data_IF_357382333563
#
_entry.id   IF_357382333563
#
_cell.length_a   1.000
_cell.length_b   1.000
_cell.length_c   1.000
_cell.angle_alpha   90.00
_cell.angle_beta   90.00
_cell.angle_gamma   90.00
#
_symmetry.space_group_name_H-M   'P 1'
#
loop_
_entity.id
_entity.type
_entity.pdbx_description
1 polymer ?
#
# COMPACT_ATOMS: atom_id res chain seq x y z
N UNK A 1 15.20 8.79 34.86
CA UNK A 1 14.93 10.54 34.54
C UNK A 1 16.12 11.08 34.47
N UNK A 2 17.30 10.48 34.51
CA UNK A 2 18.73 11.51 34.62
C UNK A 2 19.11 10.95 32.87
N UNK A 3 18.81 9.96 32.00
CA UNK A 3 19.15 9.23 31.35
C UNK A 3 19.01 10.46 29.80
N UNK A 4 17.16 10.50 29.77
CA UNK A 4 16.92 11.42 29.22
C UNK A 4 16.76 12.62 28.78
N UNK A 5 17.42 13.23 29.96
CA UNK A 5 17.69 14.67 29.48
C UNK A 5 19.06 14.93 28.73
N UNK A 6 19.97 14.07 28.69
CA UNK A 6 21.78 13.95 28.14
C UNK A 6 21.21 13.68 26.62
N UNK A 7 20.30 13.36 25.94
CA UNK A 7 19.77 12.60 24.81
C UNK A 7 19.35 13.88 24.03
N UNK A 8 18.27 14.76 25.10
CA UNK A 8 17.30 15.52 24.58
C UNK A 8 18.77 17.12 24.47
N UNK A 9 19.51 17.42 25.25
CA UNK A 9 20.91 17.94 25.45
C UNK A 9 21.96 17.93 24.56
N UNK A 10 21.83 16.27 23.69
CA UNK A 10 23.14 16.41 22.02
C UNK A 10 21.54 16.95 21.64
N UNK A 11 20.59 16.69 21.27
CA UNK A 11 19.89 16.99 20.16
C UNK A 11 19.80 18.34 20.00
N UNK A 12 20.01 19.07 20.92
CA UNK A 12 19.79 20.41 21.23
C UNK A 12 21.17 21.30 21.06
N UNK A 13 21.94 20.78 21.19
CA UNK A 13 23.85 20.77 20.84
C UNK A 13 24.54 20.89 19.80
N UNK A 14 23.70 20.08 18.85
CA UNK A 14 24.09 19.50 17.21
C UNK A 14 23.52 20.82 16.08
N UNK A 15 22.13 21.26 16.68
CA UNK A 15 21.42 22.32 16.06
C UNK A 15 22.30 23.56 15.42
N UNK A 16 22.83 24.38 16.63
CA UNK A 16 23.78 25.76 16.12
C UNK A 16 24.94 24.87 15.48
N UNK A 17 25.52 24.08 15.03
CA UNK A 17 26.74 23.51 15.08
C UNK A 17 26.28 23.07 13.36
N UNK A 18 25.16 23.01 13.11
CA UNK A 18 24.49 22.78 11.88
C UNK A 18 24.33 24.34 10.98
N UNK A 19 24.36 25.40 11.93
CA UNK A 19 23.78 26.02 11.05
C UNK A 19 25.30 27.52 11.07
N UNK A 20 26.26 26.95 10.91
CA UNK A 20 27.63 27.51 10.98
C UNK A 20 27.77 26.63 10.17
N UNK A 21 27.67 26.07 8.98
CA UNK A 21 28.44 25.73 7.77
C UNK A 21 27.92 27.34 6.58
N UNK A 22 29.10 27.67 5.93
CA UNK A 22 29.05 28.47 5.05
C UNK A 22 28.71 27.69 3.82
N UNK A 23 27.56 29.18 3.13
CA UNK A 23 26.91 28.88 1.41
C UNK A 23 26.19 27.27 1.91
N UNK A 24 25.75 26.70 3.18
CA UNK A 24 24.07 26.18 2.75
C UNK A 24 22.79 27.12 2.59
N UNK A 25 22.51 26.59 1.45
CA UNK A 25 21.11 27.43 0.47
C UNK A 25 19.73 26.32 1.47
N UNK A 26 19.55 27.23 2.20
CA UNK A 26 18.16 26.42 2.22
C UNK A 26 17.42 26.71 0.92
N UNK A 27 16.64 25.67 0.23
CA UNK A 27 16.27 25.80 -1.16
C UNK A 27 15.12 26.36 -1.41
N UNK A 28 14.72 25.65 -0.35
CA UNK A 28 12.81 26.37 -0.34
C UNK A 28 12.21 25.13 0.21
N UNK A 29 10.85 25.98 0.87
CA UNK A 29 10.14 25.30 0.52
C UNK A 29 9.03 25.42 -0.10
N UNK A 30 8.04 23.92 0.07
CA UNK A 30 6.88 24.00 -1.34
C UNK A 30 5.71 23.01 -0.54
N UNK A 31 4.43 23.47 -0.54
CA UNK A 31 3.37 23.52 0.51
C UNK A 31 3.44 21.69 -0.81
N UNK A 32 3.23 20.59 0.63
CA UNK A 32 3.16 19.25 -0.13
C UNK A 32 4.29 18.62 -0.51
N UNK A 33 5.48 19.17 -0.92
CA UNK A 33 6.94 18.72 -1.15
C UNK A 33 7.85 18.96 -0.26
N UNK A 34 7.60 20.04 1.38
CA UNK A 34 8.16 20.05 1.87
C UNK A 34 9.37 20.90 2.46
N UNK A 35 10.39 20.82 3.01
CA UNK A 35 11.54 21.62 3.24
C UNK A 35 12.70 20.82 2.47
N UNK A 36 13.56 21.76 1.67
CA UNK A 36 14.71 21.08 1.32
C UNK A 36 16.20 21.63 1.46
N UNK A 37 17.19 21.28 2.10
CA UNK A 37 18.04 20.91 2.69
C UNK A 37 19.06 20.47 1.03
N UNK A 38 20.20 21.26 0.47
CA UNK A 38 21.24 20.85 -0.31
C UNK A 38 22.54 21.46 -0.40
N UNK A 39 23.69 21.29 -0.29
CA UNK A 39 24.86 21.54 -0.61
C UNK A 39 25.29 21.20 -2.01
N UNK A 40 24.83 22.17 -2.90
CA UNK A 40 24.97 21.74 -4.48
C UNK A 40 24.89 20.44 -4.65
N UNK A 41 25.95 19.64 -6.01
CA UNK A 41 25.30 18.19 -5.76
C UNK A 41 25.70 17.38 -5.08
N UNK A 42 26.91 17.92 -3.45
CA UNK A 42 27.56 16.69 -2.69
C UNK A 42 26.30 15.96 -1.98
N UNK A 43 24.88 17.08 -1.46
CA UNK A 43 23.58 15.82 -0.72
C UNK A 43 22.76 16.80 -0.84
N UNK A 44 21.64 16.06 -1.04
CA UNK A 44 20.25 16.54 -0.27
C UNK A 44 19.50 15.94 0.17
N UNK A 45 19.22 16.87 1.74
CA UNK A 45 17.52 16.29 2.69
C UNK A 45 16.45 16.97 2.26
N UNK A 46 15.23 16.60 1.39
CA UNK A 46 14.02 16.69 2.03
C UNK A 46 13.56 15.97 3.21
N UNK A 47 12.82 16.96 4.07
CA UNK A 47 11.87 16.82 5.08
C UNK A 47 10.22 16.66 4.63
N UNK A 48 9.93 16.39 4.78
CA UNK A 48 8.20 16.14 4.71
C UNK A 48 7.07 15.29 5.36
N UNK A 49 6.25 15.91 5.46
CA UNK A 49 5.33 15.21 6.30
C UNK A 49 3.78 15.55 6.22
N UNK A 50 2.42 14.86 6.53
CA UNK A 50 1.40 15.07 6.52
C UNK A 50 -0.04 14.62 7.04
N UNK A 51 -0.95 14.95 7.30
CA UNK A 51 -1.77 14.52 8.40
C UNK A 51 -3.25 14.67 7.52
N UNK A 52 -3.93 13.42 7.74
CA UNK A 52 -5.45 13.45 7.01
C UNK A 52 -6.34 12.73 8.12
N UNK A 53 -7.04 14.38 9.15
CA UNK A 53 -8.37 14.12 9.92
C UNK A 53 -9.36 13.22 9.35
N UNK A 54 -10.03 12.81 9.70
CA UNK A 54 -11.24 12.19 8.59
C UNK A 54 -12.82 12.04 9.56
N UNK A 55 -13.60 12.43 8.86
CA UNK A 55 -15.15 11.58 9.17
C UNK A 55 -15.47 10.49 8.92
N UNK A 56 -16.01 9.40 9.14
CA UNK A 56 -16.84 8.41 8.65
C UNK A 56 -17.82 8.43 9.37
N UNK A 57 -18.91 7.93 8.66
CA UNK A 57 -19.98 7.14 9.02
C UNK A 57 -20.26 5.84 8.30
N UNK A 58 -21.03 5.24 8.89
CA UNK A 58 -21.79 3.70 8.27
C UNK A 58 -23.18 4.03 8.28
N UNK A 59 -23.97 2.89 7.55
CA UNK A 59 -25.16 2.78 7.66
C UNK A 59 -25.56 1.86 7.04
N UNK A 60 -26.91 0.57 7.30
CA UNK A 60 -26.79 -0.52 6.99
C UNK A 60 -28.50 -0.37 6.14
N UNK A 61 -28.59 -1.27 4.95
CA UNK A 61 -29.90 -1.11 4.79
C UNK A 61 -30.82 -2.53 5.16
N UNK A 62 -30.02 -3.39 6.41
CA UNK A 62 -30.94 -4.14 6.93
C UNK A 62 -31.82 -3.34 8.13
N UNK A 63 -33.18 -3.51 8.04
CA UNK A 63 -33.71 -2.91 8.99
C UNK A 63 -34.08 -3.56 10.07
N UNK A 64 -33.66 -4.28 10.61
CA UNK A 64 -32.86 -4.52 12.06
C UNK A 64 -31.67 -3.92 13.05
N UNK A 65 -31.14 -3.29 11.76
CA UNK A 65 -29.71 -2.57 12.13
C UNK A 65 -30.10 -0.95 12.36
N UNK A 66 -30.74 -1.13 13.47
CA UNK A 66 -30.91 0.86 13.75
C UNK A 66 -29.94 1.72 14.18
N UNK A 67 -28.34 0.94 13.26
CA UNK A 67 -27.42 1.67 13.61
C UNK A 67 -27.03 2.87 12.99
N UNK A 68 -26.34 3.78 13.47
CA UNK A 68 -25.30 4.62 12.50
C UNK A 68 -24.39 4.97 13.37
N UNK A 69 -23.15 3.94 12.66
CA UNK A 69 -21.93 4.18 13.11
C UNK A 69 -21.25 5.40 13.13
N UNK A 70 -20.79 6.20 13.33
CA UNK A 70 -19.87 7.12 12.95
C UNK A 70 -18.68 7.43 13.85
N UNK A 71 -17.74 8.61 13.25
CA UNK A 71 -16.34 8.50 14.16
C UNK A 71 -15.80 9.74 13.45
N UNK A 72 -14.79 10.55 14.57
CA UNK A 72 -13.97 11.17 13.76
C UNK A 72 -12.83 10.35 14.38
N UNK A 73 -11.41 10.33 13.41
CA UNK A 73 -10.19 9.52 13.38
C UNK A 73 -9.11 10.42 12.66
N UNK A 74 -8.35 9.76 13.18
CA UNK A 74 -6.40 10.74 12.78
C UNK A 74 -6.53 9.09 11.54
N UNK A 75 -6.58 9.25 10.07
CA UNK A 75 -6.21 8.40 9.24
C UNK A 75 -4.77 8.07 9.02
N UNK A 76 -4.25 8.89 8.95
CA UNK A 76 -2.62 9.13 8.93
C UNK A 76 -1.96 10.34 9.36
N UNK A 77 -0.66 9.73 9.65
CA UNK A 77 -0.27 11.10 10.53
C UNK A 77 2.17 10.87 9.98
N UNK A 78 2.15 11.58 9.24
CA UNK A 78 3.11 11.40 8.64
C UNK A 78 4.88 12.05 8.58
N UNK A 79 5.45 11.07 8.74
CA UNK A 79 7.04 12.07 8.51
C UNK A 79 7.86 11.16 7.68
N UNK A 80 8.56 11.93 6.39
CA UNK A 80 9.20 11.46 6.01
C UNK A 80 10.62 12.51 5.67
N UNK A 81 11.60 11.67 5.14
CA UNK A 81 13.25 11.95 5.44
C UNK A 81 13.97 11.35 4.34
N UNK A 82 13.87 12.32 3.03
CA UNK A 82 14.10 11.76 1.78
C UNK A 82 15.61 12.48 1.27
N UNK A 83 16.40 11.88 0.78
CA UNK A 83 17.84 12.93 -0.03
C UNK A 83 18.52 11.78 -1.17
N UNK A 84 19.47 12.45 -1.42
CA UNK A 84 20.65 11.96 -2.16
C UNK A 84 22.11 12.07 -1.44
N UNK A 85 22.83 11.63 -1.61
CA UNK A 85 24.26 12.04 -1.17
C UNK A 85 25.45 11.37 -2.40
N UNK A 86 26.74 11.71 -2.17
CA UNK A 86 27.68 11.44 -2.65
C UNK A 86 27.35 11.54 -4.60
N UNK A 87 27.00 13.12 -5.42
CA UNK A 87 26.84 13.60 -5.96
C UNK A 87 25.65 12.42 -6.94
N UNK A 88 24.76 12.13 -6.15
CA UNK A 88 23.72 11.91 -6.27
C UNK A 88 24.01 10.06 -6.95
N UNK A 89 24.99 9.55 -6.41
CA UNK A 89 25.49 8.09 -6.63
C UNK A 89 24.31 7.07 -5.00
N UNK A 90 24.15 8.18 -4.05
CA UNK A 90 22.92 7.53 -3.17
C UNK A 90 21.72 8.07 -2.91
N UNK A 91 20.81 7.55 -3.10
CA UNK A 91 19.68 7.58 -2.33
C UNK A 91 19.20 6.99 -1.10
N UNK A 92 18.17 7.88 -0.60
CA UNK A 92 17.77 7.17 0.34
C UNK A 92 16.31 7.93 1.40
N UNK A 93 15.95 6.81 2.10
CA UNK A 93 13.98 7.47 2.76
C UNK A 93 14.18 6.87 4.15
N UNK A 94 13.83 7.27 4.72
CA UNK A 94 13.04 7.27 6.01
C UNK A 94 11.98 7.54 6.21
N UNK A 95 10.67 6.74 6.34
CA UNK A 95 9.26 7.41 6.83
C UNK A 95 8.82 6.87 7.81
N UNK A 96 7.59 7.41 8.74
CA UNK A 96 7.15 7.08 9.79
C UNK A 96 5.38 7.05 9.65
N UNK A 97 5.15 6.69 10.65
CA UNK A 97 3.11 6.60 10.74
C UNK A 97 3.02 6.68 11.97
N UNK A 98 2.74 7.89 12.78
CA UNK A 98 2.43 8.10 13.76
C UNK A 98 0.78 7.91 14.07
N UNK A 99 0.29 7.33 13.37
CA UNK A 99 -1.28 6.69 13.53
C UNK A 99 -1.53 5.67 13.69
N UNK A 100 -1.01 4.45 14.01
CA UNK A 100 -0.86 3.03 14.30
C UNK A 100 -1.62 2.92 12.99
N UNK A 101 -2.68 3.19 11.96
CA UNK A 101 -3.20 2.52 11.05
C UNK A 101 -2.49 1.80 9.83
N UNK A 102 -2.75 0.54 9.23
CA UNK A 102 -2.07 0.71 8.13
C UNK A 102 -2.31 1.35 6.90
N UNK A 103 -1.78 0.86 5.59
CA UNK A 103 -1.97 1.89 4.49
C UNK A 103 -3.15 1.45 4.28
N UNK A 104 -4.53 0.60 4.13
CA UNK A 104 -5.75 0.14 3.75
C UNK A 104 -6.60 0.24 4.87
N UNK A 105 -5.77 0.69 6.17
CA UNK A 105 -6.61 1.01 6.95
C UNK A 105 -7.38 -0.17 7.86
N UNK A 106 -7.63 -1.12 7.60
CA UNK A 106 -8.40 -2.56 7.86
C UNK A 106 -7.04 -3.44 8.96
N UNK A 107 -5.88 -3.39 9.18
CA UNK A 107 -5.15 -3.25 10.35
C UNK A 107 -4.62 -2.25 11.25
N UNK A 108 -3.77 -2.89 12.23
CA UNK A 108 -2.80 -1.93 12.72
C UNK A 108 -1.61 -1.86 12.36
N UNK A 109 -0.52 -0.93 12.50
CA UNK A 109 0.49 -1.26 11.51
C UNK A 109 1.95 -0.72 12.81
N UNK A 110 3.17 -1.12 12.26
CA UNK A 110 4.41 -1.01 12.90
C UNK A 110 4.59 0.84 12.85
N UNK A 111 5.03 1.10 13.35
CA UNK A 111 5.22 2.69 13.05
C UNK A 111 6.12 2.72 11.85
N UNK A 112 7.30 1.93 11.42
CA UNK A 112 8.69 2.34 10.30
C UNK A 112 7.24 1.88 8.85
N UNK A 113 7.62 2.47 8.09
CA UNK A 113 7.54 2.62 6.70
C UNK A 113 8.34 2.43 5.70
N UNK A 114 8.79 3.22 5.49
CA UNK A 114 10.40 2.95 4.58
C UNK A 114 11.44 2.88 5.55
N UNK A 115 12.34 2.00 5.07
CA UNK A 115 13.93 2.69 5.87
C UNK A 115 14.64 1.49 4.61
N UNK A 116 15.28 2.64 3.36
CA UNK A 116 16.11 1.76 2.42
C UNK A 116 16.86 2.93 2.11
N UNK A 117 17.85 2.22 1.51
CA UNK A 117 19.02 2.83 0.65
C UNK A 117 19.28 2.41 -0.49
N UNK A 118 19.17 3.34 -1.79
CA UNK A 118 19.68 3.05 -3.13
C UNK A 118 20.84 3.51 -3.57
N UNK A 119 21.50 2.34 -4.29
CA UNK A 119 22.94 2.74 -4.95
C UNK A 119 22.29 2.79 -6.59
N UNK A 120 22.72 4.01 -7.52
CA UNK A 120 22.63 4.06 -8.80
C UNK A 120 23.82 4.05 -9.18
N UNK A 121 23.93 2.64 -10.37
CA UNK A 121 24.98 2.41 -11.23
C UNK A 121 24.93 3.19 -12.18
N UNK A 122 23.93 3.90 -12.77
CA UNK A 122 23.87 4.63 -13.95
C UNK A 122 22.56 5.01 -13.49
N UNK A 123 21.95 6.39 -14.95
CA UNK A 123 20.55 6.60 -14.69
C UNK A 123 20.24 5.99 -14.81
N UNK A 124 20.00 4.64 -15.31
CA UNK A 124 18.87 3.74 -16.25
C UNK A 124 18.89 2.48 -15.57
N UNK A 125 19.73 2.05 -14.38
CA UNK A 125 19.88 1.14 -13.65
C UNK A 125 20.23 1.61 -12.15
N UNK A 126 19.87 0.71 -10.84
CA UNK A 126 19.84 0.94 -9.69
C UNK A 126 19.25 -0.17 -9.12
N UNK A 127 20.30 -0.09 -7.64
CA UNK A 127 19.71 -1.33 -6.83
C UNK A 127 19.42 -0.96 -5.20
N UNK A 128 18.25 -0.95 -4.58
CA UNK A 128 17.97 -0.69 -3.84
C UNK A 128 17.94 -1.79 -2.55
N UNK A 129 17.98 -1.65 -1.18
CA UNK A 129 18.17 -2.39 -0.31
C UNK A 129 17.76 -1.82 1.30
N UNK A 130 16.52 -2.71 1.78
CA UNK A 130 16.42 -2.23 2.79
C UNK A 130 14.07 -2.23 2.69
N UNK A 131 13.64 -1.91 3.38
CA UNK A 131 12.09 -1.73 3.25
C UNK A 131 11.23 -0.75 2.99
N UNK A 132 10.48 -1.08 1.78
CA UNK A 132 10.03 -0.26 1.22
C UNK A 132 8.37 -0.85 0.39
N UNK A 133 8.04 0.05 -0.47
CA UNK A 133 6.67 -0.77 -1.35
C UNK A 133 7.37 -1.16 -1.90
N UNK A 134 6.49 -3.04 -1.93
CA UNK A 134 6.88 -3.88 -2.76
C UNK A 134 6.01 -3.61 -4.16
N UNK A 135 6.91 -3.50 -5.48
CA UNK A 135 6.59 -3.13 -6.84
C UNK A 135 5.26 -4.48 -7.21
N UNK A 136 5.69 -5.82 -6.33
CA UNK A 136 4.44 -6.99 -7.28
C UNK A 136 3.28 -6.21 -6.68
N UNK A 137 2.87 -5.44 -6.08
CA UNK A 137 1.66 -5.38 -5.84
C UNK A 137 1.36 -4.07 -7.03
N UNK A 138 -0.74 -3.93 -6.68
CA UNK A 138 -0.71 -3.06 -7.82
C UNK A 138 -0.51 -2.05 -7.72
N UNK A 139 -0.92 -0.77 -8.91
CA UNK A 139 -0.03 0.09 -9.03
C UNK A 139 -0.56 1.13 -7.79
N UNK A 140 -1.92 1.50 -7.34
CA UNK A 140 -2.52 2.07 -6.21
C UNK A 140 -1.33 2.64 -4.97
N UNK A 141 -0.57 1.23 -4.87
CA UNK A 141 0.14 1.07 -3.65
C UNK A 141 1.14 1.79 -3.76
N UNK A 142 2.07 1.77 -4.96
CA UNK A 142 2.91 2.56 -5.61
C UNK A 142 2.60 4.04 -5.53
N UNK A 143 1.65 4.59 -5.31
CA UNK A 143 1.36 5.98 -5.22
C UNK A 143 1.04 6.78 -4.05
N UNK A 144 1.93 7.60 -3.59
CA UNK A 144 1.69 8.12 -1.92
C UNK A 144 -0.05 8.50 -1.57
N UNK A 145 -0.37 7.86 -0.44
CA UNK A 145 -1.52 8.34 -0.25
C UNK A 145 -2.38 9.45 0.07
N UNK A 146 -1.20 10.63 0.01
CA UNK A 146 -2.07 12.35 -0.09
C UNK A 146 -2.11 12.22 -1.86
N UNK A 147 -2.13 11.63 -2.46
CA UNK A 147 -1.89 11.69 -3.59
C UNK A 147 -3.41 11.08 -4.38
N UNK A 148 -4.09 10.31 -3.66
CA UNK A 148 -5.18 9.30 -3.97
C UNK A 148 -6.46 10.38 -4.67
N UNK A 149 -7.38 10.41 -5.36
CA UNK A 149 -8.48 10.82 -5.96
C UNK A 149 -9.95 10.60 -4.49
N UNK A 150 -9.91 9.38 -4.54
CA UNK A 150 -10.80 9.00 -3.36
C UNK A 150 -9.97 9.13 -1.94
N UNK A 151 -10.90 8.50 -1.02
CA UNK A 151 -10.21 8.99 0.57
C UNK A 151 -9.54 7.74 1.04
N UNK A 152 -9.87 6.49 0.48
CA UNK A 152 -9.56 5.40 1.26
C UNK A 152 -8.93 4.83 -0.46
N UNK A 153 -8.04 3.86 -0.19
CA UNK A 153 -7.72 2.91 -1.39
C UNK A 153 -8.98 2.10 -1.94
N UNK A 154 -8.36 1.54 -3.05
CA UNK A 154 -9.37 0.26 -3.63
C UNK A 154 -9.48 -1.34 -2.59
N UNK A 155 -10.23 -1.89 -2.48
CA UNK A 155 -10.69 -3.04 -1.62
C UNK A 155 -9.90 -4.16 -2.36
N UNK A 156 -9.51 -3.59 -3.52
CA UNK A 156 -8.35 -4.47 -4.73
C UNK A 156 -7.03 -4.67 -3.20
N UNK A 157 -6.74 -3.53 -3.68
CA UNK A 157 -5.23 -3.28 -2.76
C UNK A 157 -5.28 -3.48 -1.27
N UNK A 158 -6.58 -3.62 -0.37
CA UNK A 158 -6.61 -4.23 0.70
C UNK A 158 -7.02 -5.57 0.96
N UNK A 159 -7.50 -6.59 -0.36
CA UNK A 159 -7.59 -7.66 -0.04
C UNK A 159 -6.50 -8.29 -0.51
N UNK A 160 -5.21 -8.15 -1.56
CA UNK A 160 -4.20 -8.69 -2.08
C UNK A 160 -2.87 -8.04 -1.52
N UNK A 161 -3.14 -6.74 -1.25
CA UNK A 161 -1.59 -5.83 -1.26
C UNK A 161 -0.65 -6.91 0.23
N UNK A 162 0.17 -6.65 -0.24
CA UNK A 162 1.55 -6.76 1.03
C UNK A 162 2.22 -5.49 1.29
N UNK A 163 1.93 -4.38 0.89
CA UNK A 163 2.49 -3.45 0.57
C UNK A 163 3.70 -3.14 0.99
N UNK A 164 4.35 -2.92 1.94
CA UNK A 164 6.15 -3.26 1.92
C UNK A 164 6.34 -4.77 2.55
N UNK A 165 7.47 -4.70 2.14
CA UNK A 165 9.00 -5.60 2.31
C UNK A 165 10.55 -5.20 2.86
N UNK A 166 11.00 -6.04 3.02
CA UNK A 166 12.24 -5.85 3.70
C UNK A 166 13.21 -6.80 2.23
N UNK A 167 13.99 -6.39 1.64
CA UNK A 167 15.10 -6.94 0.45
C UNK A 167 15.23 -6.34 -0.07
N UNK A 168 16.07 -7.10 -1.42
CA UNK A 168 16.87 -5.85 -2.93
C UNK A 168 15.99 -6.03 -3.49
N UNK A 169 16.04 -4.73 -4.20
CA UNK A 169 14.89 -4.30 -5.60
C UNK A 169 16.35 -3.74 -6.66
N UNK A 170 15.90 -4.36 -7.73
CA UNK A 170 16.80 -3.76 -9.13
C UNK A 170 15.81 -3.17 -9.57
N UNK A 171 16.22 -2.08 -10.07
CA UNK A 171 14.65 -0.72 -11.14
C UNK A 171 16.11 -0.60 -12.19
N UNK A 172 15.28 -0.81 -13.30
CA UNK A 172 15.95 -0.31 -15.01
C UNK A 172 15.05 0.34 -15.57
N UNK A 173 16.06 1.07 -16.15
CA UNK A 173 14.75 2.19 -17.20
C UNK A 173 15.40 2.29 -18.86
N UNK A 174 14.31 1.70 -19.61
CA UNK A 174 15.26 1.60 -21.00
C UNK A 174 14.67 2.76 -21.83
N UNK A 175 14.69 3.72 -22.78
CA UNK A 175 14.00 4.25 -23.41
C UNK A 175 14.44 3.45 -25.41
N UNK A 176 13.29 3.61 -25.76
CA UNK A 176 13.50 3.29 -27.58
C UNK A 176 13.39 4.76 -28.06
N UNK A 177 14.04 4.68 -29.07
CA UNK A 177 14.49 5.59 -30.09
C UNK A 177 12.45 6.05 -30.55
N UNK A 178 11.59 5.47 -30.76
CA UNK A 178 10.78 6.72 -30.70
C UNK A 178 10.13 7.26 -29.14
N UNK A 179 10.87 7.08 -28.38
CA UNK A 179 10.78 7.92 -26.96
C UNK A 179 9.56 7.11 -26.07
N UNK A 180 9.20 6.03 -26.24
CA UNK A 180 8.93 4.40 -25.34
C UNK A 180 9.68 4.61 -24.70
N UNK A 181 9.14 4.10 -23.42
CA UNK A 181 10.08 3.78 -22.06
C UNK A 181 9.06 2.20 -21.40
N UNK A 182 10.50 1.23 -20.93
CA UNK A 182 10.00 0.07 -20.41
C UNK A 182 10.64 0.45 -19.19
N UNK A 183 10.19 -0.07 -17.99
CA UNK A 183 10.56 -0.06 -16.53
C UNK A 183 10.65 -1.04 -15.79
N UNK A 184 11.17 -2.21 -16.03
CA UNK A 184 11.43 -3.58 -15.47
C UNK A 184 11.82 -2.99 -14.18
N UNK A 185 11.30 -3.85 -12.78
CA UNK A 185 11.82 -4.21 -11.27
C UNK A 185 11.97 -5.31 -11.40
N UNK A 186 12.78 -5.93 -10.45
CA UNK A 186 12.47 -7.53 -9.84
C UNK A 186 13.23 -7.09 -8.29
N UNK A 187 12.08 -7.93 -7.28
CA UNK A 187 12.25 -8.84 -6.09
C UNK A 187 12.75 -9.71 -5.69
N UNK A 188 13.36 -9.15 -5.12
CA UNK A 188 13.63 -10.18 -3.69
C UNK A 188 13.85 -9.99 -2.45
N UNK A 189 12.65 -10.56 -1.69
CA UNK A 189 12.68 -10.42 0.06
C UNK A 189 12.13 -11.51 0.64
N UNK A 190 11.94 -11.18 2.15
CA UNK A 190 11.53 -12.05 3.21
C UNK A 190 10.01 -12.51 2.70
N UNK A 191 9.41 -11.99 2.10
CA UNK A 191 7.67 -12.04 1.74
C UNK A 191 6.93 -12.23 3.09
N UNK A 192 7.37 -11.40 3.81
CA UNK A 192 6.54 -11.85 5.58
C UNK A 192 5.70 -10.19 5.62
N UNK A 193 5.90 -9.25 4.71
CA UNK A 193 5.45 -8.07 4.62
C UNK A 193 6.30 -7.18 5.71
N UNK A 194 6.51 -6.32 6.16
CA UNK A 194 7.00 -5.01 6.67
C UNK A 194 7.28 -5.20 8.20
N UNK A 195 8.19 -4.54 8.56
CA UNK A 195 8.92 -5.04 10.27
C UNK A 195 9.05 -6.20 10.68
N UNK A 196 9.52 -7.24 9.98
CA UNK A 196 10.03 -8.53 10.49
C UNK A 196 11.55 -8.27 10.94
N UNK A 197 11.25 -8.05 12.59
CA UNK A 197 12.93 -7.66 12.85
C UNK A 197 13.89 -8.84 13.50
N UNK A 198 12.57 -10.08 13.83
CA UNK A 198 13.47 -10.84 15.13
C UNK A 198 12.87 -12.49 14.06
N UNK A 199 12.24 -12.97 13.88
CA UNK A 199 12.29 -14.21 13.47
C UNK A 199 11.61 -13.27 12.03
N UNK A 200 12.20 -15.08 10.86
CA UNK A 200 11.89 -15.08 9.53
C UNK A 200 11.12 -16.52 9.23
N UNK A 201 9.83 -16.31 8.72
CA UNK A 201 9.30 -17.91 8.44
C UNK A 201 9.09 -18.16 6.98
N UNK A 202 9.42 -18.95 6.50
CA UNK A 202 9.39 -19.64 5.65
C UNK A 202 10.48 -19.30 4.42
N UNK A 203 10.17 -18.92 3.54
CA UNK A 203 11.38 -18.59 2.48
C UNK A 203 11.48 -17.55 1.74
N UNK A 204 12.10 -16.93 0.78
CA UNK A 204 11.71 -16.14 0.21
C UNK A 204 11.13 -15.84 -0.95
N UNK A 205 10.45 -14.54 -1.09
CA UNK A 205 9.96 -14.06 -2.34
C UNK A 205 10.75 -13.68 -3.14
N UNK A 206 10.51 -14.05 -4.39
CA UNK A 206 10.84 -13.52 -5.65
C UNK A 206 9.72 -13.12 -6.28
N UNK A 207 9.91 -12.14 -6.96
CA UNK A 207 8.96 -11.32 -8.05
C UNK A 207 9.77 -9.68 -8.49
N UNK A 208 8.50 -9.45 -9.69
CA UNK A 208 8.51 -8.32 -10.64
C UNK A 208 7.89 -7.95 -11.05
N UNK A 209 8.17 -6.51 -11.83
CA UNK A 209 6.93 -5.87 -12.55
C UNK A 209 7.59 -5.52 -13.61
N UNK A 210 6.90 -4.89 -14.88
CA UNK A 210 7.54 -4.57 -16.33
C UNK A 210 6.41 -3.15 -16.28
N UNK A 211 6.35 -2.30 -16.22
CA UNK A 211 5.88 -1.08 -16.74
C UNK A 211 6.51 -0.54 -18.22
N UNK A 212 5.27 -0.35 -19.45
CA UNK A 212 5.32 0.01 -20.22
C UNK A 212 4.82 1.61 -20.07
N UNK A 213 5.99 2.66 -21.03
CA UNK A 213 4.86 3.31 -21.04
C UNK A 213 4.99 3.84 -23.12
N UNK A 214 3.76 3.65 -23.38
CA UNK A 214 4.02 4.13 -25.04
C UNK A 214 4.10 5.33 -25.22
N UNK A 215 3.34 6.34 -24.74
CA UNK A 215 3.75 8.09 -25.24
C UNK A 215 4.85 8.45 -24.35
N UNK A 216 5.56 7.88 -23.73
CA UNK A 216 6.46 8.70 -23.02
C UNK A 216 6.36 9.02 -21.56
N UNK A 217 7.22 9.35 -20.71
CA UNK A 217 7.29 10.18 -19.24
C UNK A 217 5.97 11.37 -18.91
N UNK A 218 5.07 10.38 -17.87
CA UNK A 218 4.15 11.68 -17.00
C UNK A 218 5.05 13.00 -16.67
N UNK A 219 4.23 14.11 -16.98
CA UNK A 219 4.77 14.94 -16.14
C UNK A 219 4.56 15.20 -14.74
N UNK A 220 5.94 15.70 -14.16
CA UNK A 220 6.11 15.63 -12.11
C UNK A 220 6.18 14.18 -12.09
N UNK A 221 5.81 12.68 -12.27
CA UNK A 221 5.77 11.63 -11.98
C UNK A 221 4.51 11.20 -12.03
N UNK A 222 3.52 11.90 -13.15
CA UNK A 222 1.90 11.73 -12.66
C UNK A 222 1.48 10.53 -12.83
N UNK A 223 2.43 9.03 -13.40
CA UNK A 223 2.17 7.73 -13.31
C UNK A 223 2.01 7.40 -11.52
N UNK A 224 2.56 8.08 -10.71
CA UNK A 224 2.91 7.87 -9.15
C UNK A 224 1.54 8.84 -8.15
N UNK A 225 0.83 8.90 -9.61
CA UNK A 225 -0.38 10.14 -8.53
C UNK A 225 -1.28 9.97 -9.29
N UNK A 226 -2.84 9.54 -8.62
CA UNK A 226 -4.13 9.23 -9.05
C UNK A 226 -4.75 10.58 -10.22
N UNK A 227 -4.55 12.00 -10.08
CA UNK A 227 -4.96 12.86 -10.55
C UNK A 227 -4.46 13.34 -11.14
N UNK A 228 -4.87 13.87 -12.23
CA UNK A 228 -4.47 14.32 -13.54
C UNK A 228 -4.59 16.18 -13.05
N UNK A 229 -3.57 16.36 -12.14
CA UNK A 229 -3.99 18.18 -11.17
C UNK A 229 -2.71 18.77 -12.24
N UNK A 230 -1.73 17.93 -13.00
CA UNK A 230 -0.82 18.95 -14.25
C UNK A 230 -1.93 19.10 -15.56
N UNK A 231 -2.84 18.57 -15.48
CA UNK A 231 -3.43 18.55 -16.85
C UNK A 231 -2.76 18.18 -18.35
N UNK A 232 -1.80 16.64 -18.19
CA UNK A 232 -1.38 16.56 -19.28
C UNK A 232 -2.01 16.94 -20.56
N UNK A 233 -1.06 17.94 -21.44
CA UNK A 233 -1.52 18.40 -22.41
C UNK A 233 -1.78 17.35 -23.59
N UNK A 234 -1.18 15.77 -23.56
CA UNK A 234 -1.20 14.94 -24.38
C UNK A 234 -1.39 13.99 -23.67
N UNK A 235 -2.37 13.07 -24.53
CA UNK A 235 -2.58 11.72 -23.68
C UNK A 235 -1.30 11.00 -22.86
N UNK A 236 -1.06 10.51 -21.71
CA UNK A 236 -0.59 9.95 -20.93
C UNK A 236 -0.59 8.60 -20.52
N UNK A 237 0.02 7.30 -20.98
CA UNK A 237 -0.50 6.14 -20.90
C UNK A 237 0.53 5.45 -20.27
N UNK A 238 0.36 4.54 -19.34
CA UNK A 238 1.41 3.42 -18.40
C UNK A 238 0.58 1.88 -18.07
N UNK A 239 1.18 1.19 -18.67
CA UNK A 239 0.63 -0.16 -18.24
C UNK A 239 1.76 -0.64 -17.61
N UNK A 240 1.34 -2.10 -16.86
CA UNK A 240 1.97 -2.93 -15.75
C UNK A 240 1.58 -4.28 -15.79
N UNK A 241 2.49 -5.05 -15.43
CA UNK A 241 2.26 -6.46 -15.36
C UNK A 241 3.19 -6.84 -14.14
N UNK A 242 2.45 -7.76 -13.08
CA UNK A 242 3.13 -8.14 -11.87
C UNK A 242 3.34 -9.31 -11.79
N UNK A 243 4.10 -9.80 -11.10
CA UNK A 243 4.44 -11.87 -10.62
C UNK A 243 5.27 -12.05 -9.91
N UNK A 244 4.68 -12.09 -8.39
CA UNK A 244 5.82 -12.81 -7.36
C UNK A 244 5.33 -14.48 -7.17
N UNK A 245 6.03 -15.01 -6.55
CA UNK A 245 6.06 -16.48 -5.74
C UNK A 245 6.65 -16.06 -3.82
N UNK A 246 6.19 -16.56 -3.64
CA UNK A 246 6.47 -16.55 -2.17
C UNK A 246 6.52 -18.02 -1.80
N UNK A 247 7.84 -18.62 -1.09
CA UNK A 247 8.28 -19.64 -0.39
C UNK A 247 7.86 -19.91 0.78
N UNK A 248 6.71 -20.32 0.91
CA UNK A 248 6.26 -20.61 2.66
C UNK A 248 5.92 -19.56 3.18
N UNK A 249 4.67 -19.02 3.18
CA UNK A 249 4.23 -17.67 3.82
C UNK A 249 3.29 -18.11 5.03
N UNK A 250 3.79 -17.38 6.45
CA UNK A 250 3.16 -17.34 7.21
C UNK A 250 2.33 -16.80 7.93
N UNK A 251 1.69 -15.79 6.43
CA UNK A 251 0.26 -15.02 7.29
C UNK A 251 -0.79 -15.22 5.44
N UNK A 252 -1.90 -14.42 5.48
CA UNK A 252 -2.90 -14.60 5.13
C UNK A 252 -2.35 -14.27 3.43
N UNK A 253 -1.44 -13.09 3.19
CA UNK A 253 -1.12 -12.30 2.15
C UNK A 253 0.29 -11.97 1.72
N UNK A 254 1.20 -12.31 2.60
CA UNK A 254 2.73 -11.69 3.12
C UNK A 254 2.43 -9.94 3.57
N UNK A 255 1.41 -10.30 4.54
CA UNK A 255 1.75 -8.75 5.24
C UNK A 255 1.86 -8.84 6.60
N UNK A 256 1.52 -10.56 7.34
CA UNK A 256 2.08 -10.36 8.39
C UNK A 256 3.64 -11.64 8.70
N UNK A 257 4.35 -11.67 9.95
CA UNK A 257 5.44 -12.24 10.14
C UNK A 257 4.88 -13.11 10.81
N UNK A 258 4.87 -14.76 11.04
CA UNK A 258 4.69 -16.10 12.02
C UNK A 258 2.93 -15.38 12.71
N UNK A 259 2.16 -15.08 11.67
CA UNK A 259 0.45 -15.47 12.40
C UNK A 259 -0.21 -15.91 12.22
N UNK A 260 0.39 -17.39 11.30
CA UNK A 260 0.07 -18.59 10.56
C UNK A 260 1.03 -19.46 10.31
N UNK A 261 1.40 -21.02 11.04
CA UNK A 261 2.01 -21.77 10.87
C UNK A 261 1.95 -22.95 11.04
N UNK A 262 2.34 -23.50 10.33
CA UNK A 262 1.76 -25.07 9.93
C UNK A 262 3.50 -25.98 10.07
N UNK A 263 3.19 -26.76 10.66
CA UNK A 263 4.85 -27.68 10.97
C UNK A 263 4.45 -29.39 10.10
N UNK A 264 5.28 -29.96 10.01
CA UNK A 264 5.36 -30.96 9.77
C UNK A 264 5.11 -32.49 10.76
N UNK A 265 5.64 -33.59 10.52
CA UNK A 265 5.67 -34.78 11.33
C UNK A 265 6.96 -34.61 12.35
N UNK A 266 7.91 -34.04 11.97
CA UNK A 266 9.19 -33.81 12.90
C UNK A 266 8.98 -32.48 13.57
N UNK A 267 8.16 -31.60 13.60
CA UNK A 267 8.00 -30.31 13.96
C UNK A 267 8.26 -29.20 13.43
N UNK A 268 9.06 -29.25 12.15
CA UNK A 268 9.39 -28.21 10.87
C UNK A 268 8.33 -27.80 10.85
N UNK A 269 8.85 -26.50 10.27
CA UNK A 269 8.07 -25.51 9.36
C UNK A 269 7.98 -26.16 7.70
N UNK A 270 6.54 -26.49 7.72
CA UNK A 270 6.38 -26.62 6.43
C UNK A 270 4.77 -25.60 5.87
N UNK A 271 5.40 -24.85 5.37
CA UNK A 271 4.25 -23.90 4.89
C UNK A 271 3.44 -23.57 3.67
N UNK A 272 2.56 -22.78 3.11
CA UNK A 272 2.13 -22.75 1.90
C UNK A 272 2.62 -21.88 1.12
N UNK A 273 2.90 -22.35 -0.45
CA UNK A 273 3.58 -21.19 -1.18
C UNK A 273 2.22 -20.30 -2.07
N UNK A 274 2.87 -19.00 -1.61
CA UNK A 274 1.89 -18.01 -2.17
C UNK A 274 1.99 -17.46 -3.69
N UNK A 275 1.25 -17.70 -4.84
CA UNK A 275 1.35 -16.99 -5.80
C UNK A 275 0.82 -15.87 -5.87
N UNK A 276 1.34 -14.91 -7.23
CA UNK A 276 0.48 -13.45 -6.63
C UNK A 276 0.98 -12.94 -8.22
N UNK A 277 -0.38 -12.72 -8.99
CA UNK A 277 0.00 -12.07 -10.56
C UNK A 277 -0.98 -11.04 -10.46
N UNK A 278 -0.62 -9.96 -11.74
CA UNK A 278 -1.83 -8.12 -11.65
C UNK A 278 -0.87 -7.51 -13.43
N UNK A 279 -1.98 -7.22 -13.57
CA UNK A 279 -2.51 -6.51 -14.27
C UNK A 279 -2.82 -4.84 -13.79
N UNK A 280 -2.20 -4.08 -14.46
CA UNK A 280 -2.66 -2.75 -14.18
C UNK A 280 -2.61 -1.30 -15.15
N UNK A 281 -3.01 -0.64 -15.38
CA UNK A 281 -2.98 0.32 -16.39
C UNK A 281 -3.31 2.27 -15.88
N UNK A 282 -2.48 3.39 -15.93
CA UNK A 282 -3.02 4.56 -15.84
C UNK A 282 -3.22 5.82 -17.07
N UNK A 283 -4.51 5.81 -17.40
CA UNK A 283 -4.34 7.20 -18.17
C UNK A 283 -4.68 8.34 -18.11
N UNK A 284 -4.00 9.13 -18.86
CA UNK A 284 -4.21 10.66 -18.14
C UNK A 284 -4.61 11.87 -19.14
N UNK A 285 -5.35 12.53 -19.75
CA UNK A 285 -5.27 13.21 -20.57
C UNK A 285 -6.33 14.81 -19.99
N UNK A 286 -5.52 15.81 -20.26
CA UNK A 286 -6.54 17.25 -20.39
C UNK A 286 -7.32 17.39 -18.46
N UNK A 287 -6.91 16.34 -18.10
CA UNK A 287 -7.99 16.68 -16.53
C UNK A 287 -8.39 15.23 -16.67
N UNK A 288 -8.53 14.96 -17.30
CA UNK A 288 -8.67 13.39 -16.75
C UNK A 288 -7.95 12.48 -16.60
N UNK A 289 -8.59 10.92 -15.93
CA UNK A 289 -7.95 10.35 -15.11
C UNK A 289 -8.83 9.13 -15.46
N UNK A 290 -7.74 7.84 -15.25
CA UNK A 290 -8.15 6.24 -15.50
C UNK A 290 -7.49 5.33 -14.56
N UNK A 291 -7.42 4.77 -13.92
CA UNK A 291 -6.64 3.87 -13.30
C UNK A 291 -7.44 2.15 -13.20
N UNK A 292 -6.96 1.65 -14.04
CA UNK A 292 -7.81 0.33 -13.86
C UNK A 292 -6.45 -0.79 -13.45
N UNK A 293 -6.84 -1.78 -12.40
CA UNK A 293 -6.14 -2.74 -12.09
C UNK A 293 -6.83 -4.18 -11.98
N UNK A 294 -6.01 -5.33 -12.15
CA UNK A 294 -6.29 -6.55 -12.01
C UNK A 294 -5.52 -7.52 -11.02
N UNK A 295 -6.13 -8.34 -10.18
CA UNK A 295 -5.15 -9.25 -9.07
C UNK A 295 -5.89 -10.68 -8.67
N UNK A 296 -4.91 -11.76 -8.89
CA UNK A 296 -5.53 -12.62 -9.01
C UNK A 296 -4.29 -13.54 -8.08
N UNK A 297 -4.37 -14.51 -7.29
CA UNK A 297 -3.48 -15.12 -6.51
C UNK A 297 -4.37 -16.24 -5.92
N UNK A 298 -2.98 -17.52 -5.53
CA UNK A 298 -3.48 -18.91 -5.30
C UNK A 298 -1.91 -19.38 -4.29
N UNK A 299 -2.84 -20.31 -3.92
CA UNK A 299 -1.80 -20.95 -2.98
C UNK A 299 -1.66 -22.60 -3.31
N UNK A 300 -0.26 -23.17 -3.06
CA UNK A 300 -0.16 -24.52 -3.60
C UNK A 300 0.33 -24.90 -1.76
N UNK A 301 -0.12 -26.17 -1.23
CA UNK A 301 -0.40 -26.24 0.32
C UNK A 301 0.65 -27.80 -0.40
N UNK A 302 1.77 -27.53 1.32
CA UNK A 302 2.61 -28.45 1.00
C UNK A 302 1.77 -29.97 1.36
N UNK A 303 2.20 -31.17 1.00
CA UNK A 303 0.90 -32.53 1.44
C UNK A 303 2.10 -32.89 3.09
N UNK A 304 3.08 -32.78 3.72
CA UNK A 304 4.01 -32.99 4.68
C UNK A 304 2.91 -32.37 5.61
N UNK A 305 2.19 -31.17 5.92
CA UNK A 305 1.30 -30.46 6.54
C UNK A 305 0.91 -31.62 7.79
N UNK A 306 0.99 -31.70 9.06
CA UNK A 306 0.68 -32.61 10.16
C UNK A 306 -0.21 -31.61 11.46
N UNK A 307 0.43 -30.37 11.42
CA UNK A 307 0.01 -30.01 12.70
C UNK A 307 0.00 -28.20 12.31
N UNK A 308 -0.94 -27.68 13.17
CA UNK A 308 -1.01 -26.48 13.33
C UNK A 308 -0.18 -25.58 14.34
N UNK A 309 0.10 -24.36 14.38
CA UNK A 309 0.17 -23.44 15.58
C UNK A 309 -0.94 -22.77 15.81
N UNK A 310 -1.05 -22.79 17.32
CA UNK A 310 -2.19 -22.26 17.28
C UNK A 310 -2.39 -20.55 18.50
N UNK A 311 -2.73 -19.50 18.85
CA UNK A 311 -2.16 -18.22 19.06
C UNK A 311 -1.43 -18.75 20.46
N UNK A 312 -1.98 -19.75 21.84
CA UNK A 312 -1.26 -19.58 22.57
C UNK A 312 -0.01 -20.50 22.52
N UNK A 313 0.48 -20.50 21.31
CA UNK A 313 1.26 -21.53 21.29
C UNK A 313 1.11 -23.03 21.06
N UNK A 314 0.15 -23.44 21.52
CA UNK A 314 0.32 -24.86 21.35
C UNK A 314 0.00 -25.71 20.12
N UNK A 315 0.24 -26.67 19.56
CA UNK A 315 -0.02 -27.51 18.60
C UNK A 315 -1.73 -28.19 18.31
N UNK A 316 -1.90 -28.34 17.41
CA UNK A 316 -3.18 -29.10 16.90
C UNK A 316 -3.08 -29.95 15.64
N UNK A 317 -3.48 -31.22 15.60
CA UNK A 317 -3.79 -32.03 14.36
C UNK A 317 -4.77 -31.56 13.71
N UNK A 318 -5.76 -31.05 14.30
CA UNK A 318 -7.38 -31.27 13.83
C UNK A 318 -7.27 -29.91 12.53
N UNK A 319 -7.74 -30.55 11.34
CA UNK A 319 -7.89 -29.20 10.31
C UNK A 319 -9.31 -29.43 9.69
N UNK A 320 -10.12 -29.87 10.34
CA UNK A 320 -11.40 -29.50 9.90
C UNK A 320 -12.55 -28.78 9.38
N UNK A 321 -12.68 -29.18 8.25
CA UNK A 321 -13.63 -28.67 7.17
C UNK A 321 -14.98 -29.43 7.21
N UNK A 322 -16.52 -28.42 7.10
CA UNK A 322 -17.38 -29.10 7.27
C UNK A 322 -17.89 -30.98 8.03
N UNK A 323 -17.06 -30.88 8.82
CA UNK A 323 -16.52 -32.26 9.87
C UNK A 323 -16.20 -33.39 9.41
N UNK A 324 -15.04 -32.72 8.05
CA UNK A 324 -14.22 -33.91 8.00
C UNK A 324 -12.58 -33.26 7.56
N UNK A 325 -11.78 -34.27 8.09
CA UNK A 325 -10.53 -33.66 7.92
C UNK A 325 -9.62 -33.02 6.40
N UNK A 326 -9.74 -32.10 6.57
CA UNK A 326 -9.20 -31.59 4.93
C UNK A 326 -7.98 -30.29 5.31
N UNK A 327 -6.91 -31.17 5.71
CA UNK A 327 -5.61 -30.26 5.18
C UNK A 327 -5.69 -28.99 4.55
N UNK A 328 -5.34 -29.22 3.19
CA UNK A 328 -5.41 -28.70 2.33
C UNK A 328 -6.36 -27.35 2.23
N UNK A 329 -7.56 -27.59 2.79
CA UNK A 329 -8.54 -26.65 2.00
C UNK A 329 -8.38 -25.55 3.59
N UNK A 330 -8.16 -26.22 4.71
CA UNK A 330 -8.16 -25.81 5.64
C UNK A 330 -7.33 -24.71 5.71
N UNK A 331 -6.32 -24.57 5.17
CA UNK A 331 -5.25 -23.79 5.07
C UNK A 331 -5.46 -22.71 4.01
N UNK A 332 -5.99 -22.96 2.88
CA UNK A 332 -6.12 -22.11 1.65
C UNK A 332 -7.32 -21.29 2.52
N UNK A 333 -8.16 -21.76 3.37
CA UNK A 333 -9.25 -20.87 4.15
C UNK A 333 -8.67 -19.87 4.74
N UNK A 334 -7.17 -19.72 5.15
CA UNK A 334 -6.79 -18.61 6.26
C UNK A 334 -6.06 -17.97 5.43
N UNK A 335 -6.69 -17.84 4.10
CA UNK A 335 -5.12 -17.13 3.25
C UNK A 335 -6.38 -16.44 2.17
N UNK A 336 -5.75 -15.30 1.63
CA UNK A 336 -6.37 -14.73 0.54
C UNK A 336 -6.03 -14.73 -0.85
N UNK A 337 -7.12 -15.84 -1.28
CA UNK A 337 -6.99 -16.42 -2.40
C UNK A 337 -8.44 -15.75 -3.22
N UNK A 338 -7.86 -16.21 -4.89
CA UNK A 338 -8.98 -15.65 -5.73
C UNK A 338 -8.19 -14.59 -6.78
N UNK A 339 -9.43 -13.30 -6.84
CA UNK A 339 -9.05 -12.34 -7.67
C UNK A 339 -9.97 -10.74 -7.08
N UNK A 340 -9.64 -10.03 -7.93
CA UNK A 340 -10.25 -8.87 -8.18
C UNK A 340 -10.04 -7.61 -9.12
N UNK A 341 -10.93 -6.82 -9.53
CA UNK A 341 -10.80 -5.67 -10.29
C UNK A 341 -11.13 -4.15 -9.73
N UNK A 342 -10.49 -3.43 -10.33
CA UNK A 342 -10.83 -1.82 -9.57
C UNK A 342 -10.65 -1.17 -11.08
N UNK A 343 -11.70 -0.81 -11.15
CA UNK A 343 -11.49 0.58 -12.69
C UNK A 343 -11.72 1.79 -11.52
N UNK A 344 -10.94 2.86 -11.88
CA UNK A 344 -11.41 4.33 -11.39
C UNK A 344 -11.21 5.44 -12.26
N UNK A 345 -12.22 6.30 -12.56
CA UNK A 345 -12.56 7.54 -13.38
C UNK A 345 -12.18 9.29 -12.46
N UNK A 346 -11.40 9.78 -13.06
CA UNK A 346 -11.91 11.25 -12.59
C UNK A 346 -11.73 12.32 -13.76
N UNK A 347 -12.22 13.51 -13.42
CA UNK A 347 -11.99 14.84 -13.97
C UNK A 347 -11.72 15.85 -13.30
N UNK A 348 -10.36 16.27 -13.24
CA UNK A 348 -9.75 17.59 -12.60
C UNK A 348 -10.45 18.67 -13.68
N UNK A 349 -11.37 19.32 -12.71
CA UNK A 349 -11.76 20.74 -13.15
C UNK A 349 -10.61 21.68 -13.06
N UNK A 350 -10.87 22.94 -14.18
CA UNK A 350 -9.74 23.78 -14.15
C UNK A 350 -10.01 24.84 -12.60
N UNK A 351 -10.48 24.77 -12.24
CA UNK A 351 -11.03 25.27 -10.66
C UNK A 351 -10.32 24.65 -9.85
N UNK A 352 -9.80 23.32 -10.22
CA UNK A 352 -8.93 22.61 -9.39
C UNK A 352 -10.16 21.53 -8.28
N UNK A 353 -11.50 21.83 -8.79
CA UNK A 353 -12.55 20.54 -8.18
C UNK A 353 -11.86 19.03 -8.85
N UNK A 354 -12.34 18.11 -8.09
CA UNK A 354 -11.94 16.65 -9.47
C UNK A 354 -13.57 16.05 -8.60
N UNK A 355 -13.91 15.49 -9.49
CA UNK A 355 -14.88 14.45 -9.75
C UNK A 355 -14.56 12.97 -10.18
N UNK A 356 -14.72 11.91 -9.02
CA UNK A 356 -14.16 10.72 -9.12
C UNK A 356 -14.99 9.79 -9.00
N UNK A 357 -15.04 8.45 -9.55
CA UNK A 357 -15.95 7.47 -9.42
C UNK A 357 -15.06 5.84 -9.55
N UNK A 358 -15.49 4.92 -8.32
CA UNK A 358 -14.38 3.95 -8.82
C UNK A 358 -15.84 2.61 -8.41
N UNK A 359 -15.15 1.48 -9.11
CA UNK A 359 -15.94 0.40 -8.81
C UNK A 359 -14.79 -0.72 -8.71
N UNK A 360 -15.13 -1.36 -7.42
CA UNK A 360 -13.98 -2.54 -7.41
C UNK A 360 -14.91 -3.67 -7.32
N UNK A 361 -14.58 -5.15 -7.16
CA UNK A 361 -15.01 -6.61 -7.00
C UNK A 361 -13.84 -7.07 -6.81
N UNK A 362 -14.64 -8.07 -5.66
CA UNK A 362 -13.72 -9.26 -5.52
C UNK A 362 -14.54 -10.37 -4.99
N UNK A 363 -13.43 -11.18 -5.59
CA UNK A 363 -14.00 -12.93 -6.04
C UNK A 363 -13.25 -13.64 -5.34
N UNK A 364 -13.44 -14.10 -4.18
CA UNK A 364 -12.74 -15.33 -3.47
C UNK A 364 -13.10 -16.34 -4.14
N UNK A 365 -11.77 -17.60 -4.17
CA UNK A 365 -11.64 -19.07 -4.31
C UNK A 365 -13.11 -19.90 -3.15
N UNK A 366 -13.22 -20.61 -3.14
CA UNK A 366 -14.43 -21.65 -2.70
C UNK A 366 -13.85 -21.86 -1.26
N UNK A 367 -12.50 -21.69 -1.10
CA UNK A 367 -11.77 -22.04 0.13
C UNK A 367 -10.72 -20.99 0.45
N UNK A 368 -11.42 -19.74 0.48
CA UNK A 368 -10.52 -18.31 0.63
C UNK A 368 -10.93 -17.70 2.18
N UNK A 369 -10.07 -16.67 2.57
CA UNK A 369 -10.32 -16.08 3.67
C UNK A 369 -11.13 -14.89 2.82
N UNK A 370 -11.24 -14.75 2.17
CA UNK A 370 -11.92 -13.44 1.40
C UNK A 370 -13.46 -13.91 1.32
N UNK A 371 -13.87 -15.01 1.64
CA UNK A 371 -14.91 -15.33 1.81
C UNK A 371 -15.88 -15.12 3.47
N UNK A 372 -14.77 -14.49 4.63
CA UNK A 372 -15.09 -14.47 5.65
C UNK A 372 -16.44 -13.03 5.40
N UNK A 373 -17.05 -13.79 6.51
CA UNK A 373 -18.40 -12.58 6.85
C UNK A 373 -18.36 -11.43 7.88
N UNK A 374 -16.82 -11.38 8.84
CA UNK A 374 -16.87 -10.26 9.32
C UNK A 374 -16.23 -9.04 8.35
N UNK A 375 -15.39 -9.54 7.90
CA UNK A 375 -14.70 -8.77 7.05
C UNK A 375 -14.56 -8.41 5.01
N UNK A 376 -14.42 -9.82 4.76
CA UNK A 376 -14.77 -9.87 3.10
C UNK A 376 -15.49 -10.18 2.33
N UNK A 377 -16.44 -11.25 2.68
CA UNK A 377 -17.67 -11.56 1.94
C UNK A 377 -18.72 -10.20 1.24
N UNK A 378 -17.78 -9.32 0.69
CA UNK A 378 -18.22 -8.17 -0.15
C UNK A 378 -17.95 -8.05 -1.16
N UNK A 379 -18.47 -8.58 -2.33
CA UNK A 379 -18.38 -8.39 -3.30
C UNK A 379 -17.80 -7.46 -4.45
N UNK A 380 -19.20 -6.39 -4.16
CA UNK A 380 -18.76 -5.16 -4.99
C UNK A 380 -18.89 -3.95 -3.96
N UNK A 381 -18.00 -2.93 -4.59
CA UNK A 381 -18.22 -1.78 -4.12
C UNK A 381 -18.60 -0.32 -4.79
N UNK A 382 -19.38 0.01 -4.80
CA UNK A 382 -19.34 1.34 -6.16
C UNK A 382 -19.43 2.60 -5.35
N UNK A 383 -18.36 3.40 -5.94
CA UNK A 383 -17.31 4.30 -4.96
C UNK A 383 -17.67 5.87 -5.52
N UNK A 384 -18.74 6.84 -5.45
CA UNK A 384 -18.57 8.21 -5.96
C UNK A 384 -17.21 9.76 -5.03
N UNK A 385 -17.08 10.01 -5.67
CA UNK A 385 -16.32 11.38 -4.32
C UNK A 385 -15.97 12.97 -4.92
N UNK A 386 -16.11 13.87 -4.21
CA UNK A 386 -15.48 15.05 -5.31
C UNK A 386 -14.29 15.80 -3.87
N UNK A 387 -13.23 16.23 -4.84
CA UNK A 387 -12.20 16.90 -3.95
C UNK A 387 -12.00 18.17 -4.68
N UNK A 388 -11.33 18.97 -3.51
CA UNK A 388 -11.36 20.66 -3.56
C UNK A 388 -10.16 20.44 -3.53
N UNK A 389 -8.90 20.89 -4.19
CA UNK A 389 -8.09 20.86 -4.04
C UNK A 389 -7.26 22.62 -4.01
N UNK A 390 -6.48 23.08 -3.05
CA UNK A 390 -6.64 25.03 -2.90
C UNK A 390 -5.79 25.46 -3.94
N UNK A 391 -4.70 24.20 -4.25
CA UNK A 391 -3.28 24.65 -4.72
C UNK A 391 -3.06 23.74 -5.88
N UNK A 392 -2.04 23.99 -6.94
CA UNK A 392 -2.34 23.05 -8.08
C UNK A 392 -1.05 21.81 -7.46
N UNK A 393 -1.39 21.54 -6.11
CA UNK A 393 -0.54 20.68 -5.47
C UNK A 393 -0.83 19.65 -4.29
N UNK A 394 -0.58 18.73 -4.33
CA UNK A 394 -1.15 17.58 -2.76
C UNK A 394 -0.95 17.77 -2.03
N UNK A 395 -0.80 19.27 -1.61
CA UNK A 395 -0.20 20.19 -0.29
C UNK A 395 -1.58 20.55 0.63
N UNK A 396 -2.66 20.76 0.16
CA UNK A 396 -3.67 20.75 0.78
C UNK A 396 -4.83 20.68 -0.23
N UNK A 397 -5.80 19.81 0.58
CA UNK A 397 -7.29 19.38 0.24
C UNK A 397 -8.04 18.65 0.72
N UNK A 398 -9.12 18.99 0.57
CA UNK A 398 -10.71 18.64 1.34
C UNK A 398 -11.52 17.53 0.37
N UNK A 399 -11.86 16.57 0.75
CA UNK A 399 -12.56 15.16 0.06
C UNK A 399 -13.64 14.77 0.82
N UNK A 400 -14.71 14.41 -0.01
CA UNK A 400 -15.94 13.68 0.44
C UNK A 400 -15.74 12.27 -0.18
N UNK A 401 -16.74 11.40 0.02
CA UNK A 401 -16.81 10.45 -0.86
C UNK A 401 -17.99 9.49 -0.31
N UNK A 402 -19.00 8.63 -1.15
CA UNK A 402 -19.74 7.69 -0.42
C UNK A 402 -19.83 6.27 -1.33
N UNK A 403 -19.66 5.09 -0.45
CA UNK A 403 -19.44 4.10 -1.09
C UNK A 403 -20.45 3.04 -1.01
N UNK A 404 -21.41 2.39 -1.24
CA UNK A 404 -21.92 1.48 -1.48
C UNK A 404 -21.56 -0.03 -1.80
N UNK A 405 -22.13 -1.03 -0.53
CA UNK A 405 -21.04 -1.98 -0.51
C UNK A 405 -22.50 -3.18 -0.66
N UNK A 406 -22.23 -3.61 -1.71
CA UNK A 406 -23.25 -4.75 -1.53
C UNK A 406 -22.45 -5.87 -0.99
N UNK A 407 -23.22 -6.45 -0.06
CA UNK A 407 -23.13 -7.59 0.83
C UNK A 407 -23.18 -8.74 0.44
N UNK A 408 -22.48 -10.19 0.47
CA UNK A 408 -22.88 -11.18 0.17
C UNK A 408 -23.58 -12.23 1.24
N UNK A 409 -24.73 -13.04 1.23
CA UNK A 409 -25.10 -13.38 1.94
C UNK A 409 -24.47 -13.78 3.16
N UNK A 410 -24.50 -14.00 4.52
CA UNK A 410 -23.56 -14.42 5.87
C UNK A 410 -22.36 -13.15 6.03
N UNK A 411 -22.82 -12.11 5.44
CA UNK A 411 -22.31 -10.81 6.04
C UNK A 411 -22.24 -10.17 7.25
N UNK A 412 -21.34 -9.55 7.71
CA UNK A 412 -21.84 -9.24 9.63
C UNK A 412 -21.23 -7.91 9.65
N UNK A 413 -22.56 -7.03 10.75
CA UNK A 413 -21.85 -5.52 10.63
C UNK A 413 -20.59 -5.28 11.34
N UNK A 414 -20.52 -4.40 11.41
CA UNK A 414 -19.31 -3.71 12.29
C UNK A 414 -19.01 -4.20 13.57
N UNK A 415 -20.18 -4.55 13.80
CA UNK A 415 -19.96 -5.09 15.31
C UNK A 415 -19.77 -6.83 15.67
N UNK A 416 -19.70 -7.23 13.94
CA UNK A 416 -19.81 -8.87 14.13
C UNK A 416 -21.22 -9.61 13.98
N UNK A 417 -22.29 -9.00 14.19
CA UNK A 417 -23.81 -9.34 13.90
C UNK A 417 -24.00 -9.32 12.49
N UNK A 418 -24.25 -10.80 11.91
CA UNK A 418 -25.10 -11.20 11.08
C UNK A 418 -26.22 -10.26 10.60
N UNK A 419 -26.30 -9.45 9.07
CA UNK A 419 -26.77 -8.98 8.74
C UNK A 419 -27.50 -9.78 7.46
N UNK A 420 -28.80 -8.86 6.79
CA UNK A 420 -29.31 -9.13 5.58
C UNK A 420 -29.22 -8.10 4.72
N UNK A 421 -28.28 -6.90 4.31
CA UNK A 421 -28.47 -6.24 4.20
C UNK A 421 -27.16 -5.58 3.25
N UNK A 422 -27.23 -4.04 2.43
CA UNK A 422 -26.10 -3.38 2.39
C UNK A 422 -25.49 -2.70 3.33
N UNK A 423 -24.23 -2.36 2.73
CA UNK A 423 -23.81 -1.05 3.75
C UNK A 423 -23.46 0.41 2.76
N UNK A 424 -23.67 1.29 3.58
CA UNK A 424 -23.42 2.54 3.16
C UNK A 424 -22.13 3.02 3.82
N UNK A 425 -21.21 3.47 3.47
CA UNK A 425 -19.92 4.32 3.83
C UNK A 425 -19.94 5.57 3.21
N UNK A 426 -20.05 6.76 4.17
CA UNK A 426 -19.41 7.75 4.13
C UNK A 426 -18.06 8.48 4.48
N UNK A 427 -17.66 9.15 3.62
CA UNK A 427 -16.51 9.83 4.54
C UNK A 427 -16.41 11.58 3.87
N UNK A 428 -15.67 12.16 5.03
CA UNK A 428 -14.44 13.49 4.79
C UNK A 428 -13.19 13.15 5.02
N UNK A 429 -12.37 13.85 4.40
CA UNK A 429 -11.44 13.79 4.96
C UNK A 429 -10.52 15.12 4.57
N UNK A 430 -9.72 15.77 5.21
CA UNK A 430 -8.68 16.60 5.10
C UNK A 430 -7.11 16.33 4.90
N UNK A 431 -6.34 16.60 3.61
CA UNK A 431 -5.38 16.38 3.44
C UNK A 431 -4.79 17.84 4.04
N UNK A 432 -3.40 17.64 4.91
CA UNK A 432 -2.22 18.37 4.88
C UNK A 432 -1.21 18.43 4.94
N UNK A 433 -0.41 18.84 3.65
CA UNK A 433 1.35 17.89 3.75
C UNK A 433 2.07 19.09 3.53
N UNK A 434 3.01 19.01 4.20
CA UNK A 434 4.53 20.13 4.43
C UNK A 434 5.44 19.49 4.05
#
# INVERSE_FOLDING_TARGET
MKRYLIISSILISVLPQLMRAQDQKLSYYTLGEGLTFSNGDNYKINLRGYVQPYYEFKTYTDENLDGLYQRFRLRRARLRINGDAAKHKIDYRFQIDLSGNSETGDEAAGMLMDAWVRYNINKNLNITFGQKVTPTDNRELLMGSQTLQLIERSRVTSSFGSIREFGVFVDGRLRTKNGMYFKPTLAITNGDGANVFVEDHGGLKVGGRIDFLPFGLFTNFGQYRQADLVRELTPKLVMGVTYSYNMGMSSRRGRGNGDILYLDENGDESLPNYTKYGFDFMLKYRGFSMLGEFVGSYATVPDDITQRVRTDGTTSSTFEIDGEQDVENYVKNRMMLGQGYNIQFGYMFKNLVSVDARYCHIEGDDYSFLNNGTFYNRPNYYTLGVSKYFQKSYGFKVQASLTYVDCAPGSNDYTGTLMSGDEWIGRVMTTFAF
#
